data_IF_527538419267
#
_entry.id   IF_527538419267
#
_cell.length_a   1.000
_cell.length_b   1.000
_cell.length_c   1.000
_cell.angle_alpha   90.00
_cell.angle_beta   90.00
_cell.angle_gamma   90.00
#
_symmetry.space_group_name_H-M   'P 1'
#
loop_
_entity.id
_entity.type
_entity.pdbx_description
1 polymer ?
#
# COMPACT_ATOMS: atom_id res chain seq x y z
N UNK A 1 41.68 50.98 11.71
CA UNK A 1 40.78 50.19 10.57
C UNK A 1 40.84 48.75 10.64
N UNK A 2 41.60 47.39 11.04
CA UNK A 2 41.89 46.64 11.03
C UNK A 2 41.38 45.96 11.90
N UNK A 3 41.57 46.82 13.27
CA UNK A 3 40.89 46.00 14.13
C UNK A 3 38.61 46.18 14.55
N UNK A 4 38.27 47.28 13.81
CA UNK A 4 36.74 47.29 13.65
C UNK A 4 36.13 46.50 12.76
N UNK A 5 37.31 46.09 11.75
CA UNK A 5 36.88 44.86 10.60
C UNK A 5 36.98 43.24 11.42
N UNK A 6 37.53 43.50 12.08
CA UNK A 6 37.69 42.28 12.82
C UNK A 6 36.91 41.93 13.91
N UNK A 7 36.27 42.80 14.25
CA UNK A 7 34.91 42.75 15.76
C UNK A 7 33.74 42.39 14.44
N UNK A 8 33.90 43.48 13.32
CA UNK A 8 32.11 43.22 12.53
C UNK A 8 32.41 41.57 12.33
N UNK A 9 33.42 40.85 11.76
CA UNK A 9 33.56 39.23 11.56
C UNK A 9 33.17 38.40 12.58
N UNK A 10 33.26 39.25 13.81
CA UNK A 10 32.90 38.00 14.85
C UNK A 10 32.09 38.38 15.66
N UNK A 11 31.11 39.10 15.20
CA UNK A 11 29.47 39.31 15.17
C UNK A 11 28.81 38.28 14.29
N UNK A 12 29.06 38.42 13.07
CA UNK A 12 28.60 37.59 11.95
C UNK A 12 28.31 36.08 12.76
N UNK A 13 29.17 35.70 13.35
CA UNK A 13 29.23 33.99 13.63
C UNK A 13 28.43 33.47 14.90
N UNK A 14 27.49 35.10 15.13
CA UNK A 14 26.51 34.11 16.49
C UNK A 14 25.34 34.42 15.41
N UNK A 15 25.20 33.01 14.52
CA UNK A 15 23.80 32.83 13.97
C UNK A 15 23.18 32.19 15.12
N UNK A 16 22.04 32.51 14.95
CA UNK A 16 20.56 31.73 16.23
C UNK A 16 20.64 30.49 15.93
N UNK A 17 21.37 30.07 17.18
CA UNK A 17 21.00 28.46 17.08
C UNK A 17 19.18 28.66 17.67
N UNK A 18 18.73 27.77 16.49
CA UNK A 18 17.23 27.61 16.08
C UNK A 18 17.04 26.75 17.72
N UNK A 19 16.38 27.03 18.49
CA UNK A 19 15.95 26.46 19.72
C UNK A 19 14.50 26.01 18.95
N UNK A 20 14.79 24.81 18.70
CA UNK A 20 13.60 23.88 18.12
C UNK A 20 12.75 23.89 19.51
N UNK A 21 11.83 24.34 19.39
CA UNK A 21 10.94 24.06 20.33
C UNK A 21 10.10 22.94 20.56
N UNK A 22 11.15 21.72 21.63
CA UNK A 22 10.24 20.73 21.29
C UNK A 22 9.21 20.39 22.48
N UNK A 23 8.22 20.23 22.08
CA UNK A 23 6.78 20.33 23.06
C UNK A 23 7.10 18.72 23.53
N UNK A 24 6.29 18.57 24.38
CA UNK A 24 6.17 17.34 25.32
C UNK A 24 5.64 16.23 24.35
N UNK A 25 6.75 15.23 24.11
CA UNK A 25 6.39 13.73 22.99
C UNK A 25 5.20 13.13 23.92
N UNK A 26 4.88 12.43 22.90
CA UNK A 26 3.66 12.17 22.91
C UNK A 26 3.52 11.00 23.83
N UNK A 27 4.87 10.33 24.23
CA UNK A 27 5.00 9.55 25.22
C UNK A 27 5.39 10.24 27.00
N UNK A 28 5.29 11.31 26.97
CA UNK A 28 5.43 12.36 28.01
C UNK A 28 4.27 12.23 28.38
N UNK A 29 2.96 12.40 27.59
CA UNK A 29 1.52 12.77 27.56
C UNK A 29 0.68 11.71 27.93
N UNK A 30 1.12 10.57 26.92
CA UNK A 30 0.11 9.22 27.02
C UNK A 30 0.98 8.06 27.45
N UNK A 31 1.98 8.10 28.01
CA UNK A 31 3.03 6.99 28.70
C UNK A 31 3.45 6.43 27.28
N UNK A 32 3.81 4.82 28.18
CA UNK A 32 4.42 3.99 26.95
C UNK A 32 3.04 3.11 26.08
N UNK A 33 3.42 2.84 24.79
CA UNK A 33 2.28 2.28 24.14
C UNK A 33 1.26 0.84 25.18
N UNK A 34 0.13 0.78 25.04
CA UNK A 34 -0.49 -0.40 25.45
C UNK A 34 -1.71 -0.53 24.52
N UNK A 35 -2.24 -1.86 23.97
CA UNK A 35 -2.81 -2.35 23.76
C UNK A 35 -4.01 -2.53 24.15
N UNK A 36 -5.55 -1.78 24.10
CA UNK A 36 -6.64 -1.40 24.97
C UNK A 36 -7.21 -2.87 24.41
N UNK A 37 -7.60 -2.74 22.93
CA UNK A 37 -8.24 -3.98 22.30
C UNK A 37 -7.70 -4.42 21.41
N UNK A 38 -7.60 -5.81 21.12
CA UNK A 38 -6.82 -6.24 19.77
C UNK A 38 -6.95 -6.05 18.70
N UNK A 39 -6.41 -6.67 17.92
CA UNK A 39 -6.66 -6.73 16.00
C UNK A 39 -7.78 -8.10 16.41
N UNK A 40 -9.22 -7.16 15.63
CA UNK A 40 -10.24 -8.08 15.62
C UNK A 40 -10.62 -7.67 13.65
N UNK A 41 -10.99 -9.03 13.15
CA UNK A 41 -11.00 -9.12 11.58
C UNK A 41 -12.81 -9.28 11.38
N UNK A 42 -13.48 -8.41 11.42
CA UNK A 42 -14.66 -8.96 11.12
C UNK A 42 -15.33 -9.57 10.12
N UNK A 43 -14.81 -9.67 9.24
CA UNK A 43 -15.47 -11.50 8.26
C UNK A 43 -14.05 -11.88 7.95
N UNK A 44 -13.92 -13.21 8.49
CA UNK A 44 -12.71 -14.36 8.18
C UNK A 44 -12.57 -15.39 6.94
N UNK A 45 -13.80 -14.79 6.03
CA UNK A 45 -14.38 -15.92 4.94
C UNK A 45 -15.26 -14.73 3.55
N UNK A 46 -14.46 -13.59 3.47
CA UNK A 46 -14.89 -12.59 2.59
C UNK A 46 -15.47 -13.35 0.92
N UNK A 47 -16.46 -13.01 0.85
CA UNK A 47 -16.96 -13.40 -0.85
C UNK A 47 -16.85 -11.99 -1.25
N UNK A 48 -15.87 -11.32 -2.23
CA UNK A 48 -15.35 -10.12 -2.57
C UNK A 48 -16.15 -10.09 -4.09
N UNK A 49 -16.89 -10.83 -4.45
CA UNK A 49 -17.67 -11.14 -5.60
C UNK A 49 -18.78 -10.74 -5.64
N UNK A 50 -19.74 -10.76 -4.57
CA UNK A 50 -20.67 -10.34 -3.40
C UNK A 50 -20.76 -8.67 -3.15
N UNK A 51 -19.14 -8.08 -2.97
CA UNK A 51 -19.40 -6.85 -2.66
C UNK A 51 -19.19 -6.84 -1.12
N UNK A 52 -18.80 -8.21 -0.76
CA UNK A 52 -18.77 -8.23 0.49
C UNK A 52 -17.18 -7.39 0.84
N UNK A 53 -17.34 -7.39 2.38
CA UNK A 53 -15.86 -6.12 3.24
C UNK A 53 -15.32 -6.97 4.44
N UNK A 54 -14.16 -6.59 4.75
CA UNK A 54 -13.38 -6.89 5.96
C UNK A 54 -13.15 -5.87 6.39
N UNK A 55 -13.49 -6.07 7.71
CA UNK A 55 -13.87 -4.47 8.78
C UNK A 55 -12.75 -4.67 9.33
N UNK A 56 -11.55 -3.87 9.94
CA UNK A 56 -10.51 -4.17 10.86
C UNK A 56 -10.68 -3.25 12.41
N UNK A 57 -10.59 -3.97 13.41
CA UNK A 57 -11.07 -2.87 14.53
C UNK A 57 -9.63 -3.28 15.64
N UNK A 58 -9.20 -2.06 15.96
CA UNK A 58 -8.25 -2.45 17.24
C UNK A 58 -8.04 -0.99 18.24
N UNK A 59 -8.01 -1.07 19.35
CA UNK A 59 -7.95 0.21 20.19
C UNK A 59 -6.40 0.40 20.97
N UNK A 60 -6.03 1.36 20.86
CA UNK A 60 -4.20 1.16 22.18
C UNK A 60 -4.71 2.90 22.36
N UNK A 61 -4.07 3.19 23.30
CA UNK A 61 -3.95 4.41 24.79
C UNK A 61 -3.05 5.16 23.78
N UNK A 62 -2.67 5.58 23.01
CA UNK A 62 -2.34 6.98 22.17
C UNK A 62 -2.34 7.01 20.68
N UNK A 63 -2.36 8.17 20.05
CA UNK A 63 -2.47 8.15 18.66
C UNK A 63 -0.97 8.03 18.43
N UNK A 64 -0.49 7.06 17.06
CA UNK A 64 0.57 6.61 16.50
C UNK A 64 0.26 6.12 15.14
N UNK A 65 0.97 6.05 14.58
CA UNK A 65 1.12 5.48 13.01
C UNK A 65 0.85 4.14 13.13
N UNK A 66 -0.07 3.27 12.18
CA UNK A 66 -0.27 2.63 12.18
C UNK A 66 -0.51 1.63 10.61
N UNK A 67 -0.08 0.50 10.37
CA UNK A 67 0.00 -0.31 9.13
C UNK A 67 -0.41 -1.46 9.24
N UNK A 68 -1.95 -1.47 8.26
CA UNK A 68 -2.09 -3.10 8.83
C UNK A 68 -1.62 -3.76 6.55
N UNK A 69 -1.04 -4.71 6.43
CA UNK A 69 -0.48 -5.06 5.22
C UNK A 69 -1.57 -7.00 5.55
N UNK A 70 -1.84 -6.54 4.28
CA UNK A 70 -2.80 -7.84 3.37
C UNK A 70 -1.90 -8.68 2.80
N UNK A 71 -1.63 -9.92 2.64
CA UNK A 71 -0.58 -10.83 1.60
C UNK A 71 -1.15 -11.96 1.96
N UNK A 72 -1.39 -11.61 0.36
CA UNK A 72 -2.00 -13.28 -0.22
C UNK A 72 -1.14 -14.38 -0.44
N UNK A 73 -1.08 -15.34 -0.15
CA UNK A 73 -0.48 -16.89 0.54
C UNK A 73 0.04 -17.64 -0.62
N UNK A 74 -0.94 -17.35 -1.74
CA UNK A 74 -0.77 -17.98 -2.89
C UNK A 74 -0.16 -17.16 -4.20
N UNK A 75 -0.81 -15.64 -4.01
CA UNK A 75 -0.69 -14.82 -5.42
C UNK A 75 0.53 -13.31 -5.15
N UNK A 76 0.98 -13.66 -4.08
CA UNK A 76 2.04 -12.38 -2.94
C UNK A 76 1.28 -11.26 -3.57
N UNK A 77 -0.05 -11.38 -3.76
CA UNK A 77 -0.93 -10.37 -3.35
C UNK A 77 -0.62 -9.30 -2.63
N UNK A 78 -0.62 -7.97 -2.51
CA UNK A 78 -0.70 -7.37 -0.98
C UNK A 78 -1.25 -5.84 -1.06
N UNK A 79 -2.02 -5.82 0.06
CA UNK A 79 -2.69 -4.36 0.50
C UNK A 79 -2.67 -3.83 1.58
N UNK A 80 -2.18 -2.62 1.68
CA UNK A 80 -1.35 -1.70 2.72
C UNK A 80 -2.58 -0.90 3.18
N UNK A 81 -2.80 -0.76 4.29
CA UNK A 81 -3.80 0.51 5.17
C UNK A 81 -2.80 1.27 5.77
N UNK A 82 -3.15 2.35 5.84
CA UNK A 82 -2.38 3.14 6.80
C UNK A 82 -2.81 4.12 7.38
N UNK A 83 -2.87 4.39 8.17
CA UNK A 83 -3.47 5.66 9.28
C UNK A 83 -2.91 6.14 10.50
N UNK A 84 -3.01 7.43 11.36
CA UNK A 84 -2.80 7.77 12.15
C UNK A 84 -3.88 8.08 13.49
N UNK A 85 -3.97 7.27 14.70
CA UNK A 85 -5.22 7.32 15.35
C UNK A 85 -4.57 6.51 16.63
N UNK A 86 -5.77 6.54 17.21
CA UNK A 86 -5.35 5.51 18.75
C UNK A 86 -6.92 4.52 18.47
N UNK A 87 -7.47 4.73 17.22
CA UNK A 87 -8.63 3.53 16.90
C UNK A 87 -8.37 3.28 15.74
N UNK A 88 -8.76 1.74 15.61
CA UNK A 88 -8.87 1.28 14.27
C UNK A 88 -10.49 1.05 14.14
N UNK A 89 -11.21 1.97 13.46
CA UNK A 89 -12.44 1.43 13.54
C UNK A 89 -13.24 0.99 12.13
N UNK A 90 -13.91 -0.17 12.57
CA UNK A 90 -14.18 -1.51 11.51
C UNK A 90 -15.55 -0.90 10.18
N UNK A 91 -15.91 0.33 10.65
CA UNK A 91 -16.51 0.88 9.45
C UNK A 91 -16.45 1.71 8.73
N UNK A 92 -14.61 2.04 9.45
CA UNK A 92 -13.78 3.01 8.54
C UNK A 92 -12.67 2.70 7.65
N UNK A 93 -12.11 1.74 8.54
CA UNK A 93 -11.08 0.54 7.92
C UNK A 93 -11.67 -0.43 7.31
N UNK A 94 -11.53 -0.47 6.16
CA UNK A 94 -12.30 -1.31 5.23
C UNK A 94 -11.98 -1.56 3.99
N UNK A 95 -11.83 -3.48 3.98
CA UNK A 95 -10.99 -3.89 2.70
C UNK A 95 -12.21 -4.61 2.18
N UNK A 96 -11.75 -4.63 0.44
CA UNK A 96 -13.42 -4.69 -0.19
C UNK A 96 -12.35 -5.73 -1.54
N UNK A 97 -11.39 -6.45 -1.30
CA UNK A 97 -10.64 -7.16 -1.66
C UNK A 97 -9.68 -7.00 -3.15
N UNK A 98 -9.56 -5.71 -2.88
CA UNK A 98 -8.60 -5.08 -4.31
C UNK A 98 -7.04 -4.63 -3.55
N UNK A 99 -6.09 -5.42 -4.33
CA UNK A 99 -4.69 -4.87 -4.04
C UNK A 99 -4.11 -3.55 -4.23
N UNK A 100 -2.89 -2.81 -3.28
CA UNK A 100 -2.69 -1.91 -3.34
C UNK A 100 -1.76 -1.73 -4.67
N UNK A 101 -1.57 -2.53 -5.16
CA UNK A 101 -0.46 -3.33 -6.84
C UNK A 101 -0.59 -4.34 -7.41
N UNK A 102 -0.60 -4.97 -8.53
CA UNK A 102 -0.36 -6.18 -8.97
C UNK A 102 0.70 -6.92 -8.26
N UNK A 103 0.30 -8.14 -8.04
CA UNK A 103 -1.11 -9.45 -8.57
C UNK A 103 -2.33 -9.11 -8.00
N UNK A 104 -3.08 -9.44 -8.60
CA UNK A 104 -4.22 -9.62 -7.96
C UNK A 104 -4.38 -10.33 -6.83
N UNK A 105 -5.56 -10.38 -5.65
CA UNK A 105 -5.63 -11.36 -4.74
C UNK A 105 -6.71 -12.30 -5.60
N UNK A 106 -6.86 -13.86 -5.14
CA UNK A 106 -7.61 -15.02 -5.84
C UNK A 106 -8.18 -15.98 -4.93
N UNK A 107 -8.52 -16.57 -4.95
CA UNK A 107 -9.40 -17.39 -3.99
C UNK A 107 -8.40 -18.05 -2.93
N UNK A 108 -8.33 -17.84 -1.79
CA UNK A 108 -6.47 -17.54 -1.15
C UNK A 108 -6.55 -17.43 0.33
N UNK A 109 -6.01 -18.23 1.05
CA UNK A 109 -5.22 -17.93 2.42
C UNK A 109 -4.99 -16.68 2.31
N UNK A 110 -4.92 -15.39 3.57
CA UNK A 110 -4.42 -14.28 3.52
C UNK A 110 -4.17 -14.04 4.72
N UNK A 111 -2.90 -13.51 5.39
CA UNK A 111 -1.90 -13.17 6.09
C UNK A 111 -2.16 -11.85 6.19
N UNK A 112 -2.57 -11.34 7.63
CA UNK A 112 -2.59 -9.87 8.02
C UNK A 112 -1.98 -9.56 9.36
N UNK A 113 -1.24 -8.17 8.67
CA UNK A 113 -0.60 -7.31 9.83
C UNK A 113 -0.69 -6.67 10.31
N UNK A 114 -0.94 -6.38 11.72
CA UNK A 114 -1.28 -4.70 12.19
C UNK A 114 0.36 -4.46 12.82
N UNK A 115 1.08 -3.45 12.38
CA UNK A 115 2.20 -3.07 13.39
C UNK A 115 2.60 -1.27 12.97
N UNK A 116 3.36 -0.72 14.21
CA UNK A 116 2.97 0.64 14.69
C UNK A 116 4.34 0.77 14.51
N UNK A 117 4.31 2.13 14.40
CA UNK A 117 5.44 2.74 14.29
C UNK A 117 6.29 2.91 15.33
N UNK A 118 7.74 2.80 15.68
CA UNK A 118 8.52 2.58 16.22
C UNK A 118 8.31 1.50 17.67
N UNK A 119 7.29 0.92 17.20
CA UNK A 119 6.74 -0.48 18.57
C UNK A 119 7.35 -1.70 17.76
N UNK A 120 7.51 -2.59 19.19
CA UNK A 120 7.70 -3.80 18.19
C UNK A 120 6.27 -4.33 18.26
N UNK A 121 5.52 -4.72 18.38
CA UNK A 121 4.40 -5.26 18.93
C UNK A 121 3.93 -5.58 17.30
N UNK A 122 3.79 -6.75 16.52
CA UNK A 122 2.70 -7.07 15.39
C UNK A 122 2.09 -7.93 15.94
N UNK A 123 0.64 -7.12 15.94
CA UNK A 123 -0.46 -8.08 15.60
C UNK A 123 -0.44 -9.15 14.12
N UNK A 124 -1.15 -10.03 14.43
CA UNK A 124 -1.84 -11.06 13.48
C UNK A 124 -2.99 -11.61 13.51
N UNK A 125 -3.85 -12.06 12.16
CA UNK A 125 -4.82 -12.26 11.61
C UNK A 125 -4.63 -13.25 10.87
N UNK A 126 -5.76 -14.26 10.23
CA UNK A 126 -5.88 -14.71 8.83
C UNK A 126 -7.15 -14.81 8.86
N UNK A 127 -7.56 -14.89 7.07
CA UNK A 127 -8.71 -15.18 6.52
C UNK A 127 -8.57 -15.85 5.53
N UNK A 128 -9.90 -16.42 5.07
CA UNK A 128 -9.65 -17.50 3.53
C UNK A 128 -10.85 -16.39 2.57
N UNK A 129 -10.21 -16.15 1.40
CA UNK A 129 -11.16 -15.34 0.36
C UNK A 129 -11.83 -16.46 -0.21
N UNK A 130 -13.28 -16.45 -0.28
CA UNK A 130 -14.31 -17.28 -1.01
C UNK A 130 -14.27 -17.32 -2.36
N UNK A 131 -14.56 -15.95 -2.44
CA UNK A 131 -14.35 -15.55 -3.41
C UNK A 131 -13.92 -14.11 -4.05
N UNK A 132 -12.75 -14.17 -4.85
CA UNK A 132 -11.90 -12.99 -5.10
C UNK A 132 -12.93 -11.52 -6.11
N UNK A 133 -11.90 -11.08 -5.76
CA UNK A 133 -13.20 -9.67 -6.11
C UNK A 133 -13.17 -9.30 -8.11
N UNK A 134 -14.54 -9.44 -8.38
CA UNK A 134 -13.96 -9.40 -10.11
C UNK A 134 -13.95 -7.74 -10.33
N UNK A 135 -13.06 -7.58 -11.39
CA UNK A 135 -12.67 -6.18 -11.99
C UNK A 135 -13.41 -6.24 -13.12
N UNK A 136 -15.10 -6.59 -12.97
CA UNK A 136 -15.91 -6.18 -14.44
C UNK A 136 -15.56 -4.42 -14.75
N UNK A 137 -14.76 -3.85 -15.46
CA UNK A 137 -14.19 -2.65 -15.43
C UNK A 137 -15.27 -2.16 -17.01
N UNK A 138 -16.16 -2.28 -17.23
CA UNK A 138 -17.16 -1.49 -18.19
C UNK A 138 -17.40 -2.81 -19.44
N UNK A 139 -17.41 -1.97 -20.72
CA UNK A 139 -17.41 -1.85 -21.81
C UNK A 139 -16.26 -2.94 -22.39
N UNK A 140 -14.76 -2.94 -22.06
CA UNK A 140 -14.33 -4.17 -22.42
C UNK A 140 -13.34 -4.29 -21.58
N UNK A 141 -12.72 -5.61 -21.34
CA UNK A 141 -12.03 -6.36 -20.27
C UNK A 141 -10.97 -7.07 -21.63
N UNK A 142 -9.71 -7.20 -21.24
CA UNK A 142 -8.97 -8.13 -21.71
C UNK A 142 -8.36 -8.66 -21.17
N UNK A 143 -7.87 -10.20 -21.55
CA UNK A 143 -7.04 -11.04 -20.48
C UNK A 143 -6.06 -11.87 -21.56
N UNK A 144 -5.85 -11.34 -22.20
CA UNK A 144 -5.38 -11.64 -23.34
C UNK A 144 -4.69 -13.48 -24.01
N UNK A 145 -5.56 -14.29 -23.23
CA UNK A 145 -5.41 -15.53 -22.75
C UNK A 145 -6.09 -16.40 -24.82
N UNK A 146 -6.97 -15.26 -25.21
CA UNK A 146 -7.48 -15.79 -26.78
C UNK A 146 -6.54 -15.01 -28.06
N UNK A 147 -5.82 -14.49 -27.41
CA UNK A 147 -4.52 -13.82 -28.75
C UNK A 147 -4.95 -12.06 -28.48
N UNK A 148 -4.36 -11.48 -29.11
CA UNK A 148 -4.29 -9.85 -29.22
C UNK A 148 -5.54 -9.90 -29.82
N UNK A 149 -6.42 -8.96 -29.65
CA UNK A 149 -8.22 -8.66 -29.98
C UNK A 149 -7.54 -8.07 -31.02
N UNK A 150 -8.88 -8.05 -32.01
CA UNK A 150 -8.94 -7.79 -33.22
C UNK A 150 -9.69 -6.27 -33.20
N UNK A 151 -9.91 -6.27 -32.21
CA UNK A 151 -10.97 -5.01 -32.19
C UNK A 151 -10.65 -4.47 -30.64
N UNK A 152 -10.85 -3.11 -30.31
CA UNK A 152 -10.77 -2.41 -29.06
C UNK A 152 -9.11 -2.12 -28.52
N UNK A 153 -8.51 -2.48 -29.34
CA UNK A 153 -6.91 -2.28 -28.88
C UNK A 153 -6.30 -1.87 -29.89
N UNK A 154 -5.60 -0.34 -30.11
CA UNK A 154 -5.47 0.32 -30.99
C UNK A 154 -3.76 0.80 -30.39
N UNK A 155 -2.34 0.56 -31.12
CA UNK A 155 -1.39 0.87 -31.25
C UNK A 155 -0.74 1.44 -32.29
N UNK A 156 -0.05 2.71 -32.30
CA UNK A 156 0.35 3.11 -33.13
C UNK A 156 2.39 3.10 -33.22
N UNK A 157 2.83 2.37 -33.91
CA UNK A 157 4.57 2.37 -33.95
C UNK A 157 4.71 3.57 -35.18
N UNK A 158 4.65 4.74 -34.77
CA UNK A 158 4.35 6.09 -35.56
C UNK A 158 6.15 6.41 -36.10
N UNK A 159 6.98 6.26 -35.37
CA UNK A 159 8.44 6.36 -35.33
C UNK A 159 9.59 5.60 -36.28
N UNK A 160 8.68 4.16 -36.41
CA UNK A 160 9.58 3.20 -36.94
C UNK A 160 10.99 2.93 -35.72
N UNK A 161 11.00 3.14 -34.78
CA UNK A 161 11.65 3.19 -33.55
C UNK A 161 11.87 1.67 -33.03
N UNK A 162 11.25 0.51 -33.93
CA UNK A 162 11.89 -0.60 -33.56
C UNK A 162 10.90 -1.16 -32.22
N UNK A 163 9.63 -0.33 -31.97
CA UNK A 163 8.94 -0.91 -30.71
C UNK A 163 8.13 -1.93 -31.33
N UNK A 164 8.31 -2.86 -30.41
CA UNK A 164 7.79 -4.85 -30.49
C UNK A 164 6.28 -4.70 -29.48
N UNK A 165 5.29 -5.52 -30.31
CA UNK A 165 3.91 -5.58 -29.53
C UNK A 165 3.60 -7.18 -29.75
N UNK A 166 3.39 -7.77 -28.70
CA UNK A 166 3.73 -9.41 -28.71
C UNK A 166 2.93 -10.19 -28.04
N UNK A 167 2.40 -11.09 -27.60
CA UNK A 167 2.01 -11.86 -26.44
C UNK A 167 3.39 -12.42 -26.16
N UNK A 168 3.14 -12.69 -24.88
CA UNK A 168 4.61 -13.41 -23.79
C UNK A 168 3.37 -14.68 -22.69
N UNK A 169 4.44 -15.59 -22.87
CA UNK A 169 3.47 -16.64 -21.46
C UNK A 169 5.59 -17.06 -20.65
N UNK A 170 5.88 -15.69 -20.88
CA UNK A 170 7.04 -16.24 -19.88
C UNK A 170 6.70 -15.31 -18.83
N UNK A 171 6.69 -16.03 -17.58
CA UNK A 171 6.34 -15.67 -15.94
C UNK A 171 5.01 -14.80 -16.23
N UNK A 172 4.02 -15.02 -16.81
CA UNK A 172 2.61 -14.14 -16.74
C UNK A 172 2.11 -13.76 -15.01
N UNK A 173 1.64 -12.66 -14.39
CA UNK A 173 1.11 -12.41 -13.47
C UNK A 173 0.17 -13.20 -12.92
N UNK A 174 -0.91 -12.96 -14.03
CA UNK A 174 -2.40 -13.93 -14.04
C UNK A 174 -2.72 -14.36 -15.18
N UNK A 175 -3.19 -15.99 -15.36
CA UNK A 175 -3.43 -16.84 -16.41
C UNK A 175 -2.27 -17.41 -17.09
N UNK A 176 -2.06 -17.11 -18.89
CA UNK A 176 -0.93 -18.26 -19.46
C UNK A 176 -0.36 -17.45 -20.04
N UNK A 177 -0.80 -16.02 -20.67
CA UNK A 177 -0.20 -14.89 -21.27
C UNK A 177 -0.76 -13.46 -21.25
N UNK A 178 0.80 -12.95 -21.22
CA UNK A 178 0.37 -11.03 -21.14
C UNK A 178 0.43 -10.38 -22.77
N UNK A 179 0.46 -9.43 -22.75
CA UNK A 179 0.62 -8.42 -23.80
C UNK A 179 2.28 -7.56 -22.98
N UNK A 180 2.93 -7.86 -24.11
CA UNK A 180 4.36 -7.60 -24.30
C UNK A 180 4.90 -6.52 -24.67
N UNK A 181 4.68 -5.15 -24.60
CA UNK A 181 5.54 -4.34 -25.47
C UNK A 181 6.99 -4.50 -24.59
N UNK A 182 7.95 -4.04 -25.98
CA UNK A 182 9.30 -3.97 -26.09
C UNK A 182 9.82 -2.87 -27.14
N UNK A 183 11.13 -2.45 -26.98
CA UNK A 183 11.62 -1.48 -28.06
C UNK A 183 13.06 -1.00 -27.34
N UNK A 184 13.56 0.03 -28.14
CA UNK A 184 14.42 1.26 -27.98
C UNK A 184 13.56 2.44 -28.00
N UNK A 185 13.43 3.30 -27.01
CA UNK A 185 13.10 4.85 -26.72
C UNK A 185 14.45 5.19 -26.87
N UNK A 186 14.42 5.94 -28.03
CA UNK A 186 15.23 6.66 -28.61
C UNK A 186 15.75 8.19 -28.03
#
# INVERSE_FOLDING_TARGET
IKIILFLGLVCLLHSCTKTEFEGPSIATIYGDFELIEPLIVTNKSPNFSSNEQVGFHCEFNKPIEWKITILGLSTNAVREITGFSNLIDSNMVVWSGGPSQVPFFSEEDCLIELTFENETDTLRDTITIVSAKTFDNGIWFEDFEDGIPSEGLVYYNTDGGGMTFSLSNDDPLLGSSYFKMGGRVN
#
